data_IF_677175350517
#
_entry.id   IF_677175350517
#
_cell.length_a   1.000
_cell.length_b   1.000
_cell.length_c   1.000
_cell.angle_alpha   90.00
_cell.angle_beta   90.00
_cell.angle_gamma   90.00
#
_symmetry.space_group_name_H-M   'P 1'
#
loop_
_entity.id
_entity.type
_entity.pdbx_description
1 polymer ?
#
# COMPACT_ATOMS: atom_id res chain seq x y z
N UNK A 1 -32.98 8.32 0.16
CA UNK A 1 -33.30 7.39 -0.16
C UNK A 1 -32.78 7.04 -1.83
N UNK A 2 -31.75 6.56 -1.93
CA UNK A 2 -30.59 6.49 -2.66
C UNK A 2 -31.15 4.68 -3.38
N UNK A 3 -31.63 4.03 -4.65
CA UNK A 3 -31.86 3.14 -5.51
C UNK A 3 -30.63 2.66 -5.92
N UNK A 4 -29.82 1.79 -5.49
CA UNK A 4 -28.48 1.22 -5.79
C UNK A 4 -29.11 0.18 -6.96
N UNK A 5 -29.20 0.80 -8.24
CA UNK A 5 -29.58 -0.15 -9.28
C UNK A 5 -28.16 -1.30 -9.36
N UNK A 6 -28.78 -1.80 -9.58
CA UNK A 6 -26.88 -3.28 -10.23
C UNK A 6 -26.55 -2.66 -11.14
N UNK A 7 -25.04 -2.65 -10.99
CA UNK A 7 -24.08 -1.69 -11.95
C UNK A 7 -23.99 -2.13 -13.28
N UNK A 8 -24.88 -1.80 -14.65
CA UNK A 8 -24.45 -2.46 -15.42
C UNK A 8 -23.64 -2.55 -16.39
N UNK A 9 -22.14 -1.92 -16.09
CA UNK A 9 -21.38 -0.54 -16.80
C UNK A 9 -20.10 -0.27 -16.34
N UNK A 10 -19.40 -1.36 -16.50
CA UNK A 10 -18.26 -1.51 -16.43
C UNK A 10 -17.43 -1.90 -17.68
N UNK A 11 -18.48 -1.65 -18.97
CA UNK A 11 -17.74 -2.23 -20.15
C UNK A 11 -16.55 -1.28 -20.96
N UNK A 12 -15.79 -0.67 -20.06
CA UNK A 12 -14.40 0.18 -20.74
C UNK A 12 -13.30 0.50 -19.64
N UNK A 13 -13.35 -0.48 -18.50
CA UNK A 13 -12.23 -0.17 -17.76
C UNK A 13 -10.91 -0.16 -18.27
N UNK A 14 -9.64 0.46 -18.45
CA UNK A 14 -8.74 0.46 -18.74
C UNK A 14 -7.60 0.50 -17.47
N UNK A 15 -7.15 -0.84 -17.33
CA UNK A 15 -6.22 -1.07 -16.27
C UNK A 15 -4.78 -0.62 -16.50
N UNK A 16 -4.26 -0.07 -15.83
CA UNK A 16 -2.81 0.71 -16.14
C UNK A 16 -2.01 -0.48 -14.90
N UNK A 17 -1.04 -1.26 -15.66
CA UNK A 17 -0.40 -1.61 -14.47
C UNK A 17 0.74 -1.19 -14.05
N UNK A 18 1.90 -0.51 -13.68
CA UNK A 18 2.98 0.62 -13.43
C UNK A 18 3.69 -0.68 -12.89
N UNK A 19 4.90 -1.33 -12.86
CA UNK A 19 5.99 -2.03 -11.97
C UNK A 19 6.78 -0.51 -11.35
N UNK A 20 6.88 -0.68 -10.28
CA UNK A 20 7.30 -0.12 -9.17
C UNK A 20 8.79 0.33 -9.83
N UNK A 21 9.64 -0.27 -10.24
CA UNK A 21 10.76 0.05 -11.77
C UNK A 21 10.75 0.94 -12.38
N UNK A 22 9.32 0.75 -12.94
CA UNK A 22 9.14 1.73 -14.35
C UNK A 22 8.74 3.00 -14.15
N UNK A 23 8.38 3.18 -12.64
CA UNK A 23 7.90 4.30 -12.09
C UNK A 23 8.63 6.00 -12.87
N UNK A 24 9.89 5.69 -12.19
CA UNK A 24 10.95 6.67 -12.45
C UNK A 24 10.48 6.81 -14.24
N UNK A 25 10.95 6.38 -15.15
CA UNK A 25 11.07 6.17 -16.35
C UNK A 25 9.94 6.70 -16.87
N UNK A 26 8.95 5.95 -16.44
CA UNK A 26 7.25 6.29 -17.42
C UNK A 26 6.97 7.89 -16.60
N UNK A 27 7.08 8.37 -15.11
CA UNK A 27 7.19 10.08 -15.25
C UNK A 27 8.21 10.74 -16.33
N UNK A 28 9.15 10.16 -16.30
CA UNK A 28 9.70 11.02 -17.39
C UNK A 28 9.31 11.29 -18.47
N UNK A 29 9.00 9.95 -19.30
CA UNK A 29 7.99 10.07 -20.59
C UNK A 29 6.91 11.34 -20.72
N UNK A 30 6.33 10.54 -19.54
CA UNK A 30 4.96 11.85 -19.47
C UNK A 30 5.65 13.16 -19.00
N UNK A 31 6.63 13.44 -18.76
CA UNK A 31 6.61 14.83 -18.61
C UNK A 31 6.99 15.39 -20.04
N UNK A 32 7.93 14.57 -21.14
CA UNK A 32 7.60 15.49 -22.34
C UNK A 32 6.62 15.02 -23.79
N UNK A 33 5.69 14.41 -23.11
CA UNK A 33 4.80 14.53 -23.24
C UNK A 33 3.32 15.04 -23.17
N UNK A 34 3.52 15.63 -21.83
CA UNK A 34 2.54 16.23 -20.89
C UNK A 34 3.20 17.56 -20.32
N UNK A 35 2.71 18.67 -20.86
CA UNK A 35 3.04 19.78 -20.55
C UNK A 35 2.05 19.92 -19.50
N UNK A 36 3.03 20.42 -17.97
CA UNK A 36 2.51 20.87 -16.94
C UNK A 36 3.21 22.22 -15.94
N UNK A 37 2.51 23.20 -15.71
CA UNK A 37 3.14 24.19 -15.03
C UNK A 37 3.85 23.10 -13.51
N UNK A 38 5.09 23.28 -13.88
CA UNK A 38 6.21 22.86 -12.91
C UNK A 38 6.05 23.43 -11.64
N UNK A 39 5.76 24.98 -11.35
CA UNK A 39 5.23 25.55 -10.57
C UNK A 39 4.10 25.45 -10.04
N UNK A 40 3.07 24.94 -10.17
CA UNK A 40 1.86 24.70 -9.27
C UNK A 40 1.95 23.51 -8.38
N UNK A 41 2.17 24.46 -7.07
CA UNK A 41 1.73 23.75 -5.95
C UNK A 41 0.05 23.32 -5.52
N UNK A 42 0.27 22.18 -5.48
CA UNK A 42 -1.13 20.88 -5.01
C UNK A 42 -0.93 20.51 -4.05
N UNK A 43 -1.77 20.71 -2.75
CA UNK A 43 -1.44 20.46 -1.68
C UNK A 43 -0.15 20.40 -0.70
N UNK A 44 0.37 21.95 -1.13
CA UNK A 44 1.84 21.96 -0.97
C UNK A 44 3.37 21.23 -1.39
N UNK A 45 2.62 20.65 -2.32
CA UNK A 45 4.16 19.73 -3.37
C UNK A 45 4.04 20.21 -4.89
N UNK A 46 5.25 20.80 -5.73
CA UNK A 46 4.97 20.80 -6.88
C UNK A 46 5.84 19.43 -7.97
N UNK A 47 5.66 19.33 -9.03
CA UNK A 47 5.70 18.54 -10.05
C UNK A 47 7.31 17.74 -10.00
N UNK A 48 8.10 18.64 -9.94
CA UNK A 48 9.57 19.10 -9.57
C UNK A 48 10.00 17.72 -8.67
N UNK A 49 9.49 18.21 -7.07
CA UNK A 49 10.19 17.56 -5.94
C UNK A 49 9.28 15.89 -6.22
N UNK A 50 7.99 15.47 -7.07
CA UNK A 50 7.50 14.43 -7.33
C UNK A 50 8.26 13.13 -8.07
N UNK A 51 8.67 14.35 -9.28
CA UNK A 51 10.01 13.64 -9.71
C UNK A 51 11.52 12.96 -9.02
N UNK A 52 11.84 13.95 -8.64
CA UNK A 52 12.85 13.83 -7.40
C UNK A 52 12.61 13.08 -6.72
N UNK A 53 11.81 12.47 -6.10
CA UNK A 53 11.48 11.75 -5.06
C UNK A 53 11.02 9.89 -5.68
N UNK A 54 10.88 10.32 -7.18
CA UNK A 54 10.93 9.19 -7.64
C UNK A 54 11.65 8.08 -8.26
N UNK A 55 12.67 9.86 -8.50
CA UNK A 55 14.09 8.77 -8.95
C UNK A 55 14.97 8.62 -7.97
N UNK A 56 14.91 8.99 -6.76
CA UNK A 56 16.17 8.83 -5.91
C UNK A 56 15.36 8.37 -4.69
N UNK A 57 14.03 7.87 -4.32
CA UNK A 57 13.18 7.64 -3.45
C UNK A 57 12.94 8.43 -2.56
N UNK A 58 11.49 8.31 -1.74
CA UNK A 58 11.88 9.69 -0.33
C UNK A 58 11.95 9.02 1.09
N UNK A 59 13.77 9.22 0.89
CA UNK A 59 14.52 8.50 1.89
C UNK A 59 13.77 8.94 3.01
N UNK A 60 13.65 10.18 3.56
CA UNK A 60 13.23 10.84 4.69
C UNK A 60 12.09 10.32 5.32
N UNK A 61 11.25 9.63 4.28
CA UNK A 61 9.81 9.18 4.60
C UNK A 61 10.25 7.90 4.59
N UNK A 62 11.02 7.30 4.44
CA UNK A 62 11.11 5.88 4.68
C UNK A 62 11.81 6.19 6.27
N UNK A 63 12.67 6.49 6.60
CA UNK A 63 13.01 7.05 7.93
C UNK A 63 12.12 7.54 9.37
N UNK A 64 11.27 8.35 8.86
CA UNK A 64 10.20 8.44 9.28
C UNK A 64 8.84 7.16 9.59
N UNK A 65 8.81 6.88 8.59
CA UNK A 65 7.70 5.37 8.09
C UNK A 65 8.37 4.31 9.20
N UNK A 66 9.49 3.91 8.87
CA UNK A 66 10.62 2.81 10.14
C UNK A 66 10.35 3.16 11.31
N UNK A 67 10.84 4.58 11.95
CA UNK A 67 10.39 5.12 13.26
C UNK A 67 9.40 5.38 13.80
N UNK A 68 8.36 5.46 12.45
CA UNK A 68 6.61 5.13 13.40
C UNK A 68 6.15 3.43 13.32
N UNK A 69 6.84 2.28 12.43
CA UNK A 69 6.64 1.30 12.35
C UNK A 69 6.80 0.66 13.91
N UNK A 70 8.29 1.12 14.06
CA UNK A 70 8.70 0.51 15.04
C UNK A 70 8.32 1.06 16.72
N UNK A 71 7.80 2.53 16.66
CA UNK A 71 6.72 3.15 17.83
C UNK A 71 5.56 2.45 17.73
N UNK A 72 4.89 1.73 16.56
CA UNK A 72 3.80 1.17 16.61
C UNK A 72 4.07 -0.20 17.16
N UNK A 73 4.91 -1.02 16.27
CA UNK A 73 5.30 -2.17 17.22
C UNK A 73 5.50 -2.72 18.48
N UNK A 74 5.93 -1.48 19.56
CA UNK A 74 6.06 -1.39 20.26
C UNK A 74 5.04 -1.76 20.94
N UNK A 75 3.84 -0.71 20.62
CA UNK A 75 2.48 -0.34 21.47
C UNK A 75 1.93 -2.17 21.15
N UNK A 76 1.90 -2.21 19.63
CA UNK A 76 1.08 -3.41 19.52
C UNK A 76 1.49 -4.68 19.88
N UNK A 77 1.62 -5.41 20.91
CA UNK A 77 1.68 -6.79 20.79
C UNK A 77 1.48 -7.46 19.77
N UNK A 78 2.21 -7.42 18.82
CA UNK A 78 2.64 -8.20 17.89
C UNK A 78 2.85 -9.30 17.67
N UNK A 79 2.64 -10.63 17.92
CA UNK A 79 3.28 -11.71 18.62
C UNK A 79 4.60 -12.08 17.36
N UNK A 80 5.70 -12.25 17.91
CA UNK A 80 6.99 -12.15 16.86
C UNK A 80 6.25 -13.97 16.40
N UNK A 81 6.93 -14.23 15.13
CA UNK A 81 6.76 -15.68 14.62
C UNK A 81 7.50 -16.40 15.18
N UNK A 82 6.36 -17.34 16.09
CA UNK A 82 6.87 -18.23 17.42
C UNK A 82 8.03 -18.60 16.56
N UNK A 83 9.19 -19.08 17.42
CA UNK A 83 10.57 -19.55 17.15
C UNK A 83 10.48 -21.07 17.75
N UNK A 84 10.13 -22.06 16.66
CA UNK A 84 9.89 -23.16 16.71
C UNK A 84 11.41 -23.74 16.99
N UNK A 85 11.61 -24.92 17.94
CA UNK A 85 12.60 -25.82 17.98
C UNK A 85 12.57 -26.78 16.48
N UNK A 86 13.54 -26.68 15.97
CA UNK A 86 13.76 -27.78 14.19
C UNK A 86 14.72 -28.96 14.82
N UNK A 87 14.73 -29.71 14.64
CA UNK A 87 15.99 -30.74 14.84
C UNK A 87 16.63 -30.76 13.28
N UNK A 88 18.11 -30.61 13.48
CA UNK A 88 19.21 -30.21 12.34
C UNK A 88 20.02 -30.74 12.58
N UNK A 89 21.19 -30.95 11.33
CA UNK A 89 22.18 -31.98 11.46
C UNK A 89 23.30 -31.41 12.24
N UNK A 90 23.05 -30.31 12.58
CA UNK A 90 23.95 -28.84 13.49
C UNK A 90 23.33 -27.64 13.85
N UNK A 91 23.56 -27.44 15.49
CA UNK A 91 22.98 -26.73 15.49
C UNK A 91 23.62 -26.29 17.22
N UNK A 92 23.10 -25.23 18.32
CA UNK A 92 23.73 -25.24 19.20
C UNK A 92 23.24 -25.80 20.58
N UNK A 93 22.28 -26.64 20.58
CA UNK A 93 22.31 -27.86 21.47
C UNK A 93 21.80 -29.31 21.03
N UNK A 94 22.64 -30.16 21.18
CA UNK A 94 22.39 -31.24 20.52
C UNK A 94 21.06 -31.91 21.96
N UNK A 95 20.41 -33.04 21.34
CA UNK A 95 19.65 -34.05 22.11
C UNK A 95 20.44 -35.23 22.06
N UNK A 96 21.18 -35.39 23.34
CA UNK A 96 22.29 -37.02 23.39
C UNK A 96 21.64 -37.73 23.50
N UNK A 97 20.41 -38.17 23.39
CA UNK A 97 19.76 -39.47 23.40
C UNK A 97 19.17 -39.49 21.75
N UNK A 98 19.16 -38.63 21.17
CA UNK A 98 19.01 -38.76 19.45
C UNK A 98 20.55 -38.99 19.04
N UNK A 99 21.15 -38.00 19.42
CA UNK A 99 22.76 -38.18 18.81
C UNK A 99 23.43 -39.83 19.15
N UNK A 100 23.32 -39.93 20.22
CA UNK A 100 23.80 -41.71 20.72
C UNK A 100 22.68 -42.58 19.61
N UNK A 101 21.54 -42.66 19.54
CA UNK A 101 20.93 -43.31 18.67
C UNK A 101 21.14 -43.08 17.28
N UNK A 102 21.96 -42.38 16.92
CA UNK A 102 22.16 -42.54 15.36
C UNK A 102 21.51 -41.56 14.46
N UNK A 103 21.01 -40.66 14.85
CA UNK A 103 19.72 -39.47 14.19
C UNK A 103 20.54 -39.18 13.47
N UNK A 104 20.41 -38.85 12.23
CA UNK A 104 20.66 -37.87 10.99
C UNK A 104 20.51 -36.06 12.13
N UNK A 105 19.84 -35.94 12.34
CA UNK A 105 19.59 -34.77 13.04
C UNK A 105 19.90 -34.18 14.50
N UNK A 106 20.50 -34.97 15.52
CA UNK A 106 20.72 -34.94 16.73
C UNK A 106 20.72 -33.18 17.31
N UNK A 107 20.87 -32.23 16.49
CA UNK A 107 20.85 -31.42 17.03
C UNK A 107 19.55 -30.13 17.05
N UNK A 108 19.31 -29.63 17.80
CA UNK A 108 18.06 -28.70 18.12
C UNK A 108 18.58 -27.02 17.53
N UNK A 109 17.78 -26.08 16.79
CA UNK A 109 17.90 -24.85 16.92
C UNK A 109 16.76 -24.12 17.05
N UNK A 110 16.87 -23.01 16.88
CA UNK A 110 15.27 -22.17 17.29
C UNK A 110 15.10 -21.48 16.04
N UNK A 111 14.42 -22.13 14.96
CA UNK A 111 13.98 -21.44 13.47
C UNK A 111 12.89 -20.55 14.11
N UNK A 112 12.75 -19.42 13.10
CA UNK A 112 11.76 -18.61 12.85
C UNK A 112 11.12 -19.54 12.36
N UNK A 113 9.99 -20.08 12.68
CA UNK A 113 8.95 -20.58 11.30
C UNK A 113 8.07 -19.83 11.14
N UNK A 114 8.05 -19.25 9.89
CA UNK A 114 7.09 -17.99 9.40
C UNK A 114 5.90 -19.28 9.01
N UNK A 115 4.96 -18.87 9.38
CA UNK A 115 4.06 -19.54 9.57
C UNK A 115 3.48 -19.30 8.10
N UNK A 116 2.60 -20.73 6.99
CA UNK A 116 2.38 -20.77 5.94
C UNK A 116 1.57 -19.91 5.98
N UNK A 117 1.49 -18.99 6.10
CA UNK A 117 0.19 -17.93 6.29
C UNK A 117 0.23 -17.87 4.59
N UNK A 118 -1.17 -17.39 4.20
CA UNK A 118 -1.47 -17.24 2.50
C UNK A 118 -0.58 -15.69 2.44
N UNK A 119 -0.29 -14.98 1.36
CA UNK A 119 0.04 -14.10 0.61
C UNK A 119 -1.12 -12.94 1.23
N UNK A 120 -0.88 -11.51 1.61
CA UNK A 120 -2.13 -10.92 1.57
C UNK A 120 -1.78 -9.68 0.78
N UNK A 121 -2.61 -9.02 0.28
CA UNK A 121 -2.51 -8.04 -0.87
C UNK A 121 -2.96 -6.94 0.24
N UNK A 122 -2.54 -5.46 0.34
CA UNK A 122 -3.06 -4.03 0.93
C UNK A 122 -3.18 -3.15 0.17
N UNK A 123 -3.89 -3.56 -0.57
CA UNK A 123 -4.37 -2.47 -1.61
C UNK A 123 -4.79 -1.03 -1.12
N UNK A 124 -4.22 -0.03 -1.35
CA UNK A 124 -3.90 1.70 -1.07
C UNK A 124 -4.82 2.14 -1.61
N UNK A 125 -5.56 2.84 -1.91
CA UNK A 125 -5.92 4.34 -2.33
C UNK A 125 -5.22 5.00 -2.14
N UNK A 126 -4.03 5.68 -3.33
CA UNK A 126 -3.79 7.19 -3.35
C UNK A 126 -4.38 8.55 -3.27
N UNK A 127 -5.81 8.51 -4.04
CA UNK A 127 -6.60 9.13 -3.87
C UNK A 127 -7.22 9.93 -2.72
N UNK A 128 -6.76 11.27 -2.70
CA UNK A 128 -7.26 12.28 -1.23
C UNK A 128 -8.27 13.18 -1.91
N UNK A 129 -8.93 14.00 -0.81
CA UNK A 129 -10.06 14.74 -0.72
C UNK A 129 -9.05 16.18 -1.10
N UNK A 130 -9.41 17.58 -1.90
CA UNK A 130 -9.01 18.40 -1.76
C UNK A 130 -9.06 18.96 -0.79
N UNK A 131 -10.09 18.89 0.13
CA UNK A 131 -9.74 19.96 1.47
C UNK A 131 -8.91 18.82 2.53
N UNK A 132 -7.92 17.55 2.28
CA UNK A 132 -6.90 17.05 3.10
C UNK A 132 -5.28 17.42 2.55
N UNK A 133 -4.96 18.21 4.03
CA UNK A 133 -3.27 18.91 3.84
C UNK A 133 -2.72 17.90 3.80
N UNK A 134 -1.33 18.49 3.39
CA UNK A 134 -0.35 17.58 2.40
C UNK A 134 0.35 16.63 3.92
N UNK A 135 0.36 17.44 5.23
CA UNK A 135 0.78 17.22 6.52
C UNK A 135 -0.20 16.03 6.57
N UNK A 136 -1.68 15.70 6.40
CA UNK A 136 -2.14 14.38 6.85
C UNK A 136 -2.85 13.68 5.37
N UNK A 137 -2.09 13.54 4.17
CA UNK A 137 -1.62 12.50 3.37
C UNK A 137 -0.31 12.10 3.84
N UNK A 138 0.18 12.81 4.17
CA UNK A 138 1.85 12.49 4.76
C UNK A 138 1.59 11.26 5.79
N UNK A 139 0.05 11.87 7.30
CA UNK A 139 0.42 11.24 8.17
C UNK A 139 -0.36 10.07 7.64
N UNK A 140 -1.47 9.80 6.95
CA UNK A 140 -2.18 8.56 6.36
C UNK A 140 -1.10 7.63 6.19
N UNK A 141 -0.21 8.10 5.24
CA UNK A 141 0.85 7.34 4.22
C UNK A 141 1.78 6.45 4.86
N UNK A 142 2.63 7.31 6.07
CA UNK A 142 3.19 6.62 7.34
C UNK A 142 2.08 5.87 8.01
N UNK A 143 0.97 5.60 8.18
CA UNK A 143 0.23 5.12 9.31
C UNK A 143 0.21 3.76 8.27
N UNK A 144 -0.22 3.57 7.27
CA UNK A 144 -0.40 2.85 6.19
C UNK A 144 0.76 1.85 5.97
N UNK A 145 1.78 2.26 5.58
CA UNK A 145 3.21 1.85 5.61
C UNK A 145 3.36 1.35 6.99
N UNK A 146 3.27 1.89 8.23
CA UNK A 146 3.33 1.17 9.04
C UNK A 146 2.52 -0.12 9.33
N UNK A 147 1.48 -0.08 9.06
CA UNK A 147 0.43 -1.04 9.54
C UNK A 147 1.00 -2.10 8.39
N UNK A 148 1.42 -2.04 7.01
CA UNK A 148 1.96 -3.39 5.99
C UNK A 148 3.35 -3.84 6.65
N UNK A 149 4.07 -2.22 7.34
CA UNK A 149 5.62 -3.05 7.71
C UNK A 149 5.05 -4.33 9.15
N UNK A 150 4.13 -3.93 9.91
CA UNK A 150 3.47 -4.71 11.33
C UNK A 150 3.22 -5.60 10.61
N UNK A 151 2.49 -6.17 9.72
CA UNK A 151 1.53 -7.07 9.42
C UNK A 151 2.62 -7.94 8.07
N UNK A 152 3.75 -7.46 7.76
CA UNK A 152 4.32 -8.63 7.02
C UNK A 152 5.28 -9.25 7.63
N UNK A 153 5.66 -9.19 9.29
CA UNK A 153 6.10 -9.27 10.36
C UNK A 153 5.62 -10.53 10.69
N UNK A 154 3.73 -10.88 10.51
CA UNK A 154 3.46 -11.78 10.71
C UNK A 154 3.10 -12.80 9.19
N UNK A 155 2.89 -12.04 8.42
CA UNK A 155 2.70 -13.09 7.24
C UNK A 155 3.43 -12.51 5.78
N UNK A 156 3.41 -12.69 4.83
CA UNK A 156 3.81 -12.01 2.95
C UNK A 156 2.71 -10.88 2.96
N UNK A 157 3.09 -10.11 2.80
CA UNK A 157 2.79 -8.59 2.67
C UNK A 157 2.78 -8.46 1.06
N UNK A 158 2.01 -7.68 0.41
CA UNK A 158 1.75 -7.30 -1.36
C UNK A 158 1.75 -5.96 -0.94
N UNK A 159 2.09 -4.34 -1.07
CA UNK A 159 1.33 -3.17 -1.26
C UNK A 159 1.47 -2.95 -2.55
N UNK A 160 -0.28 -3.01 -2.89
CA UNK A 160 -0.86 -2.19 -4.12
C UNK A 160 -1.24 -0.67 -4.11
N UNK A 161 -0.40 0.14 -4.49
CA UNK A 161 -0.81 1.13 -4.40
C UNK A 161 -1.68 1.52 -5.69
N UNK A 162 -3.17 1.78 -5.75
CA UNK A 162 -4.07 2.70 -6.84
C UNK A 162 -4.52 3.72 -6.60
N UNK A 163 -5.48 4.03 -8.18
CA UNK A 163 -6.27 5.04 -7.73
C UNK A 163 -7.17 4.70 -9.12
N UNK A 164 -8.31 5.17 -8.95
CA UNK A 164 -9.41 5.10 -10.02
C UNK A 164 -9.93 6.62 -10.20
N UNK A 165 -10.16 6.91 -11.84
CA UNK A 165 -10.61 8.10 -12.18
C UNK A 165 -11.46 7.64 -13.17
N UNK A 166 -12.46 8.56 -13.08
CA UNK A 166 -13.20 8.35 -14.22
C UNK A 166 -13.24 9.49 -14.93
N UNK A 167 -12.77 9.86 -16.17
CA UNK A 167 -12.85 10.85 -16.95
C UNK A 167 -13.60 10.86 -18.21
N UNK A 168 -14.76 11.55 -18.35
CA UNK A 168 -16.14 11.92 -18.92
C UNK A 168 -16.69 10.44 -19.05
N UNK A 169 -16.40 9.40 -19.92
CA UNK A 169 -17.15 8.12 -20.03
C UNK A 169 -16.66 7.00 -19.52
N UNK A 170 -14.95 7.21 -19.46
CA UNK A 170 -13.70 6.15 -19.65
C UNK A 170 -13.90 6.18 -17.93
N UNK A 171 -13.53 4.60 -17.63
CA UNK A 171 -12.78 4.87 -16.92
C UNK A 171 -11.24 3.99 -16.74
N UNK A 172 -10.47 4.30 -15.60
CA UNK A 172 -8.71 4.33 -15.82
C UNK A 172 -8.73 4.14 -14.33
N UNK A 173 -7.72 2.66 -14.42
CA UNK A 173 -7.37 1.90 -12.84
C UNK A 173 -5.68 1.79 -13.10
N UNK A 174 -5.19 3.13 -12.39
CA UNK A 174 -3.83 2.38 -11.85
C UNK A 174 -3.39 1.85 -10.79
N UNK A 175 -2.57 1.25 -11.38
CA UNK A 175 -2.28 0.22 -10.27
C UNK A 175 -0.66 0.37 -10.02
N UNK A 176 0.35 0.62 -9.33
CA UNK A 176 1.46 0.06 -8.92
C UNK A 176 1.71 -0.74 -8.07
N UNK A 177 2.21 -1.98 -8.01
CA UNK A 177 2.80 -2.92 -7.61
C UNK A 177 4.03 -2.04 -6.56
N UNK A 178 4.22 -2.67 -5.25
CA UNK A 178 5.28 -1.68 -4.71
C UNK A 178 5.90 -3.08 -4.17
N UNK A 179 5.71 -4.40 -4.20
CA UNK A 179 6.15 -5.66 -3.96
C UNK A 179 5.62 -6.44 -2.77
N UNK A 180 5.82 -7.57 -2.76
CA UNK A 180 6.30 -9.00 -2.28
C UNK A 180 6.84 -9.05 -0.66
N UNK A 181 8.38 -9.27 -0.63
CA UNK A 181 9.36 -8.92 -0.51
C UNK A 181 10.53 -9.34 -1.01
N UNK A 182 11.66 -7.62 -0.24
CA UNK A 182 11.59 -6.80 0.65
C UNK A 182 10.48 -5.68 0.07
N UNK A 183 9.15 -5.19 0.87
CA UNK A 183 9.10 -3.82 0.00
C UNK A 183 10.03 -3.07 -0.19
N UNK A 184 10.30 -2.31 -1.20
CA UNK A 184 10.66 -0.66 -1.39
C UNK A 184 10.14 0.30 -0.48
N UNK A 185 10.67 0.53 0.81
CA UNK A 185 9.77 1.05 1.58
C UNK A 185 9.85 2.87 1.15
N UNK A 186 11.11 3.17 0.23
CA UNK A 186 11.35 4.35 -0.50
C UNK A 186 10.42 4.32 -1.33
N UNK A 187 10.03 4.32 -2.32
CA UNK A 187 8.98 4.02 -2.96
C UNK A 187 7.80 4.47 -3.01
N UNK A 188 7.53 3.21 -1.88
CA UNK A 188 6.41 2.70 -0.78
C UNK A 188 6.04 4.49 -0.18
N UNK A 189 6.83 5.12 0.56
CA UNK A 189 6.92 6.31 0.88
C UNK A 189 6.39 7.58 0.01
N UNK A 190 7.07 7.62 -1.17
CA UNK A 190 6.93 8.58 -2.07
C UNK A 190 5.61 8.88 -2.98
N UNK A 191 5.26 7.05 -3.30
CA UNK A 191 3.95 6.55 -4.16
C UNK A 191 2.62 6.74 -2.80
N UNK A 192 2.37 6.91 -1.19
CA UNK A 192 1.44 6.43 -0.36
C UNK A 192 1.39 7.68 0.32
N UNK A 193 2.56 7.94 0.65
CA UNK A 193 2.44 9.36 1.80
C UNK A 193 3.04 10.82 0.95
N UNK A 194 2.78 10.86 -0.34
CA UNK A 194 3.40 12.25 -0.72
C UNK A 194 2.27 12.65 -1.82
N UNK A 195 1.70 13.55 -1.89
CA UNK A 195 0.36 14.54 -2.18
C UNK A 195 0.77 14.53 -3.97
N UNK A 196 2.14 15.03 -3.85
CA UNK A 196 2.33 15.01 -5.27
C UNK A 196 2.27 13.84 -6.65
N UNK A 197 2.03 12.80 -5.58
CA UNK A 197 2.38 11.32 -6.66
C UNK A 197 1.22 11.43 -7.11
N UNK A 198 0.03 11.44 -6.16
CA UNK A 198 -1.59 11.44 -7.01
C UNK A 198 -1.77 12.59 -8.10
N UNK A 199 -1.34 13.65 -7.65
CA UNK A 199 -1.96 14.32 -8.53
C UNK A 199 -0.96 15.02 -9.91
N UNK A 200 0.36 14.73 -9.74
CA UNK A 200 1.37 14.66 -10.72
C UNK A 200 1.13 13.54 -11.91
N UNK A 201 1.87 12.27 -11.00
CA UNK A 201 1.83 11.33 -11.34
C UNK A 201 0.68 10.37 -12.12
N UNK A 202 -0.51 10.49 -11.23
CA UNK A 202 -1.42 9.49 -11.68
C UNK A 202 -2.14 10.44 -12.55
N UNK A 203 -2.41 11.78 -12.76
CA UNK A 203 -3.46 12.41 -13.49
C UNK A 203 -3.01 12.05 -15.06
N UNK A 204 -1.67 12.55 -14.79
CA UNK A 204 -0.49 12.79 -16.45
C UNK A 204 -1.17 11.02 -17.23
N UNK A 205 -1.06 10.22 -16.43
CA UNK A 205 -1.10 8.39 -16.85
C UNK A 205 -2.40 8.54 -17.58
N UNK A 206 -3.30 9.02 -16.34
CA UNK A 206 -4.64 8.97 -16.27
C UNK A 206 -5.36 9.93 -17.95
N UNK A 207 -4.55 10.95 -17.95
CA UNK A 207 -5.11 11.95 -19.22
C UNK A 207 -4.42 11.40 -20.48
N UNK A 208 -3.19 10.65 -20.57
CA UNK A 208 -2.64 9.94 -21.54
C UNK A 208 -3.53 8.76 -22.53
N UNK A 209 -3.80 7.84 -20.68
CA UNK A 209 -4.32 6.91 -21.13
C UNK A 209 -6.00 6.96 -21.60
N UNK A 210 -6.39 7.87 -21.27
CA UNK A 210 -7.87 8.55 -21.40
C UNK A 210 -8.01 9.34 -22.85
N UNK A 211 -6.30 9.69 -23.48
CA UNK A 211 -6.77 10.32 -24.72
C UNK A 211 -7.42 11.71 -24.25
N UNK A 212 -7.49 12.21 -23.28
CA UNK A 212 -8.47 13.39 -23.13
C UNK A 212 -8.01 14.34 -22.85
N UNK A 213 -8.37 15.47 -23.79
CA UNK A 213 -7.67 16.83 -23.27
C UNK A 213 -8.02 17.80 -22.42
N UNK A 214 -6.92 17.75 -21.16
CA UNK A 214 -7.37 18.93 -19.98
C UNK A 214 -9.02 18.59 -19.22
N UNK A 215 -9.97 18.13 -20.22
CA UNK A 215 -11.23 17.75 -18.93
C UNK A 215 -11.32 17.29 -18.11
N UNK A 216 -11.77 17.85 -16.81
CA UNK A 216 -12.10 17.51 -15.63
C UNK A 216 -11.93 16.31 -15.02
N UNK A 217 -10.84 15.75 -14.42
CA UNK A 217 -10.76 14.12 -14.51
C UNK A 217 -11.20 14.12 -12.28
N UNK A 218 -12.62 13.45 -12.76
CA UNK A 218 -13.12 13.84 -11.10
C UNK A 218 -12.13 12.32 -10.56
N UNK A 219 -11.54 12.30 -9.72
CA UNK A 219 -11.14 11.41 -8.76
C UNK A 219 -12.26 11.34 -7.96
N UNK A 220 -13.44 10.77 -7.80
CA UNK A 220 -14.35 10.69 -7.47
C UNK A 220 -15.20 9.53 -8.71
N UNK A 221 -15.15 8.56 -8.55
CA UNK A 221 -16.34 7.67 -8.47
C UNK A 221 -17.18 7.90 -7.18
N UNK A 222 -17.81 9.15 -7.28
CA UNK A 222 -18.91 9.09 -6.48
C UNK A 222 -19.71 7.91 -6.18
N UNK A 223 -20.22 7.13 -7.29
CA UNK A 223 -21.08 5.87 -7.26
C UNK A 223 -19.66 4.89 -6.29
N UNK A 224 -18.58 4.52 -5.90
CA UNK A 224 -17.60 3.70 -5.73
C UNK A 224 -16.91 3.90 -4.10
N UNK A 225 -17.75 4.94 -3.37
CA UNK A 225 -17.31 4.90 -1.83
C UNK A 225 -17.38 3.70 -1.22
N UNK A 226 -18.32 2.43 -1.47
CA UNK A 226 -18.13 1.18 -0.92
C UNK A 226 -17.12 0.41 -1.43
N UNK A 227 -16.74 0.09 -0.13
CA UNK A 227 -15.39 -0.89 -0.11
C UNK A 227 -15.56 -1.97 -1.28
N UNK A 228 -17.21 -2.65 -1.27
CA UNK A 228 -17.00 -3.77 -2.33
C UNK A 228 -16.68 -3.75 -3.71
N UNK A 229 -17.45 -2.35 -3.87
CA UNK A 229 -16.88 -2.27 -5.54
C UNK A 229 -15.67 -2.00 -5.96
N UNK A 230 -14.84 -1.40 -5.43
CA UNK A 230 -13.45 -1.27 -5.16
C UNK A 230 -12.97 -2.99 -4.93
N UNK A 231 -13.08 -3.19 -4.42
CA UNK A 231 -12.82 -5.03 -4.03
C UNK A 231 -13.03 -5.84 -5.37
N UNK A 232 -14.12 -5.66 -5.90
CA UNK A 232 -14.51 -5.90 -6.97
C UNK A 232 -13.80 -5.89 -8.31
N UNK A 233 -13.58 -3.99 -8.48
CA UNK A 233 -12.20 -4.05 -9.61
C UNK A 233 -11.07 -3.96 -9.56
N UNK A 234 -10.14 -4.09 -7.95
CA UNK A 234 -9.09 -4.76 -7.40
C UNK A 234 -8.82 -6.04 -8.29
N UNK A 235 -10.08 -6.91 -8.07
CA UNK A 235 -9.43 -8.41 -7.92
C UNK A 235 -9.30 -8.67 -6.65
N UNK A 236 -9.39 -8.18 -6.03
CA UNK A 236 -9.42 -8.50 -4.32
C UNK A 236 -9.96 -9.67 -3.60
N UNK A 237 -9.16 -10.42 -3.31
CA UNK A 237 -9.33 -11.99 -2.79
C UNK A 237 -10.34 -11.59 -1.42
N UNK A 238 -11.07 -12.56 -0.65
CA UNK A 238 -11.49 -12.34 0.34
C UNK A 238 -10.54 -12.03 1.90
N UNK A 239 -9.30 -12.35 1.86
CA UNK A 239 -8.31 -11.63 2.43
C UNK A 239 -7.47 -10.19 2.57
N UNK A 240 -7.65 -9.60 1.28
CA UNK A 240 -7.28 -8.67 1.19
C UNK A 240 -7.50 -7.81 2.17
N UNK A 241 -6.54 -6.89 1.96
CA UNK A 241 -6.89 -5.62 2.52
C UNK A 241 -7.02 -4.39 1.42
N UNK A 242 -8.32 -4.02 1.52
CA UNK A 242 -8.81 -2.38 0.99
C UNK A 242 -8.90 -1.46 1.56
N UNK A 243 -7.82 -0.72 1.60
CA UNK A 243 -8.10 1.13 2.30
C UNK A 243 -8.23 1.60 1.38
N UNK A 244 -9.48 2.47 0.91
CA UNK A 244 -10.18 3.50 0.53
C UNK A 244 -9.57 4.93 1.01
N UNK A 245 -9.60 5.53 0.06
CA UNK A 245 -9.48 7.38 -0.20
C UNK A 245 -9.22 7.88 0.69
N UNK A 246 -8.21 8.89 1.03
CA UNK A 246 -8.56 9.58 2.16
C UNK A 246 -9.33 10.65 2.40
N UNK A 247 -9.97 10.43 2.91
CA UNK A 247 -11.46 12.24 2.78
C UNK A 247 -11.19 12.34 4.10
N UNK A 248 -11.98 13.41 4.70
CA UNK A 248 -11.97 14.63 5.43
C UNK A 248 -12.91 13.70 6.58
N UNK A 249 -13.64 12.54 6.27
CA UNK A 249 -14.11 11.75 7.57
C UNK A 249 -12.90 10.91 8.05
N UNK A 250 -11.85 10.18 6.84
CA UNK A 250 -11.44 9.19 6.88
C UNK A 250 -10.78 8.93 8.61
N UNK A 251 -10.99 8.05 9.29
CA UNK A 251 -10.57 8.05 10.88
C UNK A 251 -9.33 8.42 10.61
N UNK A 252 -8.22 7.78 10.05
CA UNK A 252 -6.99 7.87 10.43
C UNK A 252 -6.35 9.18 10.71
N UNK A 253 -7.19 10.01 9.51
CA UNK A 253 -6.61 11.44 9.92
C UNK A 253 -7.63 11.81 10.73
N UNK A 254 -8.18 11.44 11.40
CA UNK A 254 -8.99 12.32 12.69
C UNK A 254 -8.53 11.59 14.01
N UNK A 255 -8.05 10.44 13.86
CA UNK A 255 -7.42 9.38 15.50
C UNK A 255 -5.93 9.63 15.44
N UNK A 256 -5.22 9.72 16.78
CA UNK A 256 -4.10 8.91 16.86
C UNK A 256 -3.70 7.77 15.94
N UNK A 257 -2.27 8.17 14.82
CA UNK A 257 -2.08 7.20 13.59
C UNK A 257 -1.55 5.73 14.53
N UNK A 258 -1.11 5.88 15.97
CA UNK A 258 -1.15 5.04 16.24
C UNK A 258 -1.91 3.91 16.75
N UNK A 259 -2.94 4.39 17.86
CA UNK A 259 -4.00 3.86 17.65
C UNK A 259 -4.69 3.22 16.94
N UNK A 260 -5.27 3.87 15.54
CA UNK A 260 -5.28 3.92 13.74
C UNK A 260 -4.48 2.17 13.35
N UNK A 261 -3.62 2.18 13.41
CA UNK A 261 -2.73 1.21 13.00
C UNK A 261 -2.73 -0.16 14.14
N UNK A 262 -2.84 0.35 15.61
CA UNK A 262 -3.21 -1.06 16.48
C UNK A 262 -4.58 -1.74 16.21
N UNK A 263 -5.46 -0.90 15.91
CA UNK A 263 -7.23 -0.79 16.03
C UNK A 263 -7.48 -1.70 14.53
N UNK A 264 -6.58 -1.38 13.58
CA UNK A 264 -6.53 -2.12 12.29
C UNK A 264 -5.93 -3.11 12.30
N UNK A 265 -4.73 -3.39 12.51
CA UNK A 265 -4.03 -4.85 12.89
C UNK A 265 -4.82 -5.81 13.59
N UNK A 266 -5.53 -5.23 15.02
CA UNK A 266 -6.27 -6.22 15.56
C UNK A 266 -7.57 -6.98 15.04
N UNK A 267 -8.18 -5.95 14.51
CA UNK A 267 -9.40 -6.54 13.56
C UNK A 267 -8.86 -7.30 12.49
N UNK A 268 -7.59 -7.29 11.56
CA UNK A 268 -7.27 -8.07 10.73
C UNK A 268 -6.60 -9.11 11.08
N UNK A 269 -5.90 -9.25 12.50
CA UNK A 269 -5.60 -10.62 12.53
C UNK A 269 -6.37 -11.63 13.58
N UNK A 270 -7.68 -10.96 13.98
CA UNK A 270 -8.35 -10.95 15.02
C UNK A 270 -10.11 -11.48 14.72
N UNK A 271 -10.21 -10.82 13.45
CA UNK A 271 -11.06 -11.55 12.38
C UNK A 271 -11.12 -13.05 12.26
N UNK A 272 -11.55 -14.16 12.94
CA UNK A 272 -11.33 -15.45 12.67
C UNK A 272 -12.06 -15.37 11.50
N UNK A 273 -12.03 -16.18 10.05
CA UNK A 273 -12.58 -15.97 9.36
C UNK A 273 -14.32 -16.57 9.40
N UNK A 274 -14.46 -15.53 8.53
CA UNK A 274 -16.02 -15.41 8.12
C UNK A 274 -16.77 -16.38 6.78
#
# INVERSE_FOLDING_TARGET
MYRIDKHPTIKQLKVVKIPATKLAGVSRDLRTRITINEDSEFVGATAAECQDMLERGALNQVKRAREFAEKVSRTVKVENPRRRKRNVVAGGRVRVSAYLAGSQKPFSRKVKVVDAKAPVRVYVDIGCSGGVDAKDVEKRGLALLAFAHCLSKQRPVEVIAFTYFRIRRQDVLVKVPLGLKPVNWALAGAVIGHSAFMRDFAFRITHDVAKAPKAGCIAWGESYQGNTVAREILGAGPNDIVFGRGHLSDSVLRSDPVKWVASELDRVLNTKGN
#
